data_IF_051363296005
#
_entry.id   IF_051363296005
#
_cell.length_a   1.000
_cell.length_b   1.000
_cell.length_c   1.000
_cell.angle_alpha   90.00
_cell.angle_beta   90.00
_cell.angle_gamma   90.00
#
_symmetry.space_group_name_H-M   'P 1'
#
loop_
_entity.id
_entity.type
_entity.pdbx_description
1 polymer ?
#
# COMPACT_ATOMS: atom_id res chain seq x y z
N UNK A 1 -5.42 35.06 -14.65
CA UNK A 1 -5.08 35.82 -13.27
C UNK A 1 -4.99 34.52 -12.26
N UNK A 2 -5.83 33.91 -12.22
CA UNK A 2 -6.18 33.31 -10.62
C UNK A 2 -5.10 31.70 -10.96
N UNK A 3 -4.24 31.30 -12.25
CA UNK A 3 -3.44 30.38 -12.36
C UNK A 3 -2.27 30.50 -11.82
N UNK A 4 -1.62 31.98 -11.76
CA UNK A 4 -0.51 31.86 -11.40
C UNK A 4 -0.09 32.03 -10.17
N UNK A 5 -0.98 32.75 -9.08
CA UNK A 5 -1.10 32.89 -7.98
C UNK A 5 -0.89 31.37 -7.10
N UNK A 6 -1.43 30.35 -7.81
CA UNK A 6 -1.98 28.63 -7.36
C UNK A 6 -0.83 28.21 -7.54
N UNK A 7 -0.11 28.54 -8.57
CA UNK A 7 1.02 27.55 -9.56
C UNK A 7 2.00 28.48 -8.11
N UNK A 8 2.23 29.39 -7.95
CA UNK A 8 3.34 29.91 -7.06
C UNK A 8 2.77 29.78 -5.63
N UNK A 9 1.88 29.39 -4.83
CA UNK A 9 1.18 29.15 -3.50
C UNK A 9 1.73 27.51 -3.72
N UNK A 10 1.09 26.69 -4.24
CA UNK A 10 1.80 25.19 -4.48
C UNK A 10 3.34 25.16 -4.53
N UNK A 11 3.73 25.99 -5.65
CA UNK A 11 4.94 25.89 -5.91
C UNK A 11 5.57 26.32 -4.92
N UNK A 12 5.44 26.91 -3.67
CA UNK A 12 6.03 27.61 -2.44
C UNK A 12 6.17 26.39 -0.92
N UNK A 13 4.58 25.62 -0.99
CA UNK A 13 4.60 25.27 -0.25
C UNK A 13 5.07 23.61 -0.76
N UNK A 14 5.15 23.35 -1.71
CA UNK A 14 6.25 22.38 -2.42
C UNK A 14 7.63 22.28 -2.43
N UNK A 15 7.96 23.10 -2.37
CA UNK A 15 9.77 23.93 -2.30
C UNK A 15 10.07 23.37 -0.92
N UNK A 16 9.01 24.20 0.09
CA UNK A 16 9.37 23.69 1.50
C UNK A 16 9.38 22.49 1.58
N UNK A 17 8.22 21.62 1.03
CA UNK A 17 8.05 20.38 1.82
C UNK A 17 9.60 19.43 1.03
N UNK A 18 9.81 20.00 -0.21
CA UNK A 18 10.52 18.99 -1.01
C UNK A 18 12.08 19.35 -0.65
N UNK A 19 12.33 20.59 0.21
CA UNK A 19 13.48 20.81 1.12
C UNK A 19 14.06 20.31 2.28
N UNK A 20 13.08 19.75 2.85
CA UNK A 20 12.94 18.91 4.56
C UNK A 20 13.11 17.40 4.00
N UNK A 21 12.10 16.94 3.34
CA UNK A 21 11.39 15.72 2.69
C UNK A 21 12.76 14.57 2.03
N UNK A 22 14.14 15.12 1.83
CA UNK A 22 15.14 14.11 1.72
C UNK A 22 16.26 13.83 2.78
N UNK A 23 15.87 14.77 3.90
CA UNK A 23 17.33 14.96 4.88
C UNK A 23 16.47 14.58 6.36
N UNK A 24 15.05 15.02 6.45
CA UNK A 24 14.30 15.04 7.65
C UNK A 24 13.81 13.36 8.04
N UNK A 25 13.30 12.71 6.58
CA UNK A 25 12.99 11.79 7.08
C UNK A 25 14.30 10.51 7.04
N UNK A 26 15.23 11.10 6.28
CA UNK A 26 16.40 10.61 6.85
C UNK A 26 17.05 10.26 8.55
N UNK A 27 16.88 11.67 9.08
CA UNK A 27 17.31 11.57 10.29
C UNK A 27 16.29 11.24 11.13
N UNK A 28 14.66 11.14 10.87
CA UNK A 28 14.22 10.07 12.05
C UNK A 28 14.31 8.52 11.76
N UNK A 29 14.42 8.74 10.38
CA UNK A 29 14.99 6.72 10.46
C UNK A 29 16.14 6.16 10.60
N UNK A 30 17.21 7.23 10.94
CA UNK A 30 18.44 7.21 11.67
C UNK A 30 18.43 6.92 13.14
N UNK A 31 17.40 8.08 13.50
CA UNK A 31 17.38 7.71 14.92
C UNK A 31 16.51 7.02 15.39
N UNK A 32 15.21 6.22 15.05
CA UNK A 32 14.63 4.90 15.13
C UNK A 32 15.17 3.99 14.63
N UNK A 33 16.30 3.67 14.02
CA UNK A 33 17.39 2.94 14.00
C UNK A 33 18.28 2.38 14.69
N UNK A 34 18.82 3.97 15.59
CA UNK A 34 19.42 3.93 16.72
C UNK A 34 18.80 3.37 17.58
N UNK A 35 17.76 3.85 17.94
CA UNK A 35 17.06 3.27 18.89
C UNK A 35 16.50 1.94 19.03
N UNK A 36 16.33 0.91 17.69
CA UNK A 36 16.29 -0.09 17.54
C UNK A 36 17.30 -1.13 17.78
N UNK A 37 18.45 -0.62 17.22
CA UNK A 37 19.59 -1.29 17.67
C UNK A 37 20.14 -1.01 18.47
N UNK A 38 20.28 -0.23 19.49
CA UNK A 38 21.10 0.37 20.36
C UNK A 38 20.64 0.65 21.87
N UNK A 39 19.27 0.69 21.54
CA UNK A 39 18.69 0.95 22.93
C UNK A 39 18.57 2.72 23.15
N UNK A 40 19.16 3.49 22.40
CA UNK A 40 19.91 5.14 23.01
C UNK A 40 17.95 5.82 23.27
N UNK A 41 17.64 6.66 24.02
CA UNK A 41 16.61 7.31 23.69
C UNK A 41 16.88 8.28 22.81
N UNK A 42 15.75 9.06 21.54
CA UNK A 42 15.62 9.12 20.75
C UNK A 42 16.12 10.74 20.89
N UNK A 43 16.72 12.10 20.42
CA UNK A 43 17.42 12.84 20.80
C UNK A 43 16.07 14.19 20.06
N UNK A 44 15.65 15.44 20.36
CA UNK A 44 15.25 16.49 20.50
C UNK A 44 15.92 16.83 19.47
N UNK A 45 15.27 17.09 18.15
CA UNK A 45 15.02 18.45 17.78
C UNK A 45 13.42 18.77 17.52
N UNK A 46 12.79 19.34 17.92
CA UNK A 46 11.29 19.32 17.50
C UNK A 46 10.47 18.93 17.39
N UNK A 47 10.07 18.38 18.79
CA UNK A 47 8.78 17.29 19.20
C UNK A 47 7.66 16.96 18.12
N UNK A 48 8.30 15.80 17.96
CA UNK A 48 7.32 14.79 16.93
C UNK A 48 6.14 13.48 18.57
N UNK A 49 5.44 13.89 18.48
CA UNK A 49 4.51 12.37 19.55
C UNK A 49 4.82 11.29 19.49
N UNK A 50 5.41 11.10 18.01
CA UNK A 50 5.57 9.69 18.54
C UNK A 50 7.14 9.55 19.29
N UNK A 51 7.98 10.25 18.99
CA UNK A 51 9.52 10.02 19.65
C UNK A 51 8.96 9.83 21.22
N UNK A 52 8.20 11.19 22.12
CA UNK A 52 7.88 11.03 23.22
C UNK A 52 7.06 9.35 23.50
N UNK A 53 6.23 9.01 22.55
CA UNK A 53 5.47 7.55 23.17
C UNK A 53 6.63 6.68 23.19
N UNK A 54 7.45 6.66 21.65
CA UNK A 54 8.43 5.67 21.91
C UNK A 54 9.85 5.68 23.56
N UNK A 55 9.84 6.78 23.72
CA UNK A 55 10.83 6.78 24.51
C UNK A 55 10.18 6.87 25.98
N UNK A 56 9.02 7.14 26.43
CA UNK A 56 8.02 6.87 27.09
C UNK A 56 7.99 5.05 27.69
N UNK A 57 8.42 4.47 26.42
CA UNK A 57 8.38 3.09 26.27
C UNK A 57 9.43 2.65 26.47
N UNK A 58 10.60 3.50 26.30
CA UNK A 58 12.06 2.99 25.92
C UNK A 58 12.70 1.85 27.49
N UNK A 59 12.26 2.21 28.51
CA UNK A 59 12.73 2.01 29.83
C UNK A 59 12.36 0.50 29.88
N UNK A 60 11.36 -0.20 29.43
CA UNK A 60 11.17 -1.12 29.17
C UNK A 60 11.41 -2.23 28.30
N UNK A 61 11.83 -1.97 27.25
CA UNK A 61 12.61 -2.42 26.24
C UNK A 61 14.21 -3.01 26.22
N UNK A 62 14.07 -4.52 27.17
CA UNK A 62 15.26 -5.46 27.62
C UNK A 62 15.91 -6.19 25.54
N UNK A 63 15.29 -6.20 24.86
CA UNK A 63 15.73 -6.60 23.04
C UNK A 63 15.38 -5.99 21.97
N UNK A 64 16.13 -6.36 21.19
CA UNK A 64 15.32 -5.21 19.45
C UNK A 64 14.27 -6.13 19.26
N UNK A 65 13.98 -7.05 19.70
CA UNK A 65 12.07 -7.01 19.30
C UNK A 65 11.09 -6.38 20.47
N UNK A 66 11.41 -5.86 21.52
CA UNK A 66 10.88 -5.53 22.39
C UNK A 66 10.64 -3.77 22.12
N UNK A 67 11.65 -3.46 21.55
CA UNK A 67 12.16 -2.05 20.86
C UNK A 67 11.54 -1.75 19.51
N UNK A 68 11.29 -2.75 18.33
CA UNK A 68 10.90 -2.92 17.26
C UNK A 68 8.97 -2.74 17.65
N UNK A 69 8.27 -3.84 19.05
CA UNK A 69 7.14 -3.50 19.35
C UNK A 69 6.80 -2.31 19.86
N UNK A 70 7.96 -1.44 20.64
CA UNK A 70 7.28 -0.03 21.48
C UNK A 70 6.85 0.98 19.80
N UNK A 71 7.45 0.95 18.88
CA UNK A 71 7.87 1.89 17.74
C UNK A 71 5.97 1.24 16.83
N UNK A 72 5.90 0.00 16.75
CA UNK A 72 4.47 -0.42 16.07
C UNK A 72 3.61 0.36 17.20
N UNK A 73 3.25 0.30 18.55
CA UNK A 73 2.67 0.59 19.84
C UNK A 73 2.40 1.73 19.97
N UNK A 74 3.73 2.65 19.61
CA UNK A 74 3.86 4.63 19.36
C UNK A 74 2.96 5.09 18.10
N UNK A 75 3.41 4.32 16.86
CA UNK A 75 2.53 4.15 16.05
C UNK A 75 1.10 3.70 15.96
N UNK A 76 0.14 3.09 16.53
CA UNK A 76 -0.87 3.15 16.73
C UNK A 76 -1.78 4.17 17.86
N UNK A 77 -0.65 4.25 19.31
CA UNK A 77 -1.01 5.35 19.95
C UNK A 77 -1.59 6.87 19.58
N UNK A 78 -0.64 7.14 18.29
CA UNK A 78 -0.65 8.28 17.87
C UNK A 78 -1.87 8.47 16.86
N UNK A 79 -2.31 7.51 16.18
CA UNK A 79 -3.45 7.27 15.56
C UNK A 79 -5.01 7.37 16.69
N UNK A 80 -4.42 6.83 18.05
CA UNK A 80 -5.45 6.75 18.93
C UNK A 80 -6.13 8.23 19.16
N UNK A 81 -4.69 8.56 19.65
CA UNK A 81 -4.88 10.04 20.18
C UNK A 81 -5.54 11.17 19.24
N UNK A 82 -5.94 11.02 18.21
CA UNK A 82 -6.62 12.09 17.21
C UNK A 82 -8.22 12.27 17.14
N UNK A 83 -8.45 12.86 18.80
CA UNK A 83 -9.99 13.14 18.61
C UNK A 83 -11.05 13.82 18.14
N UNK A 84 -12.06 13.06 18.14
CA UNK A 84 -13.35 13.41 16.91
C UNK A 84 -13.43 12.40 15.34
N UNK A 85 -12.94 12.82 14.25
CA UNK A 85 -12.61 12.05 13.20
C UNK A 85 -11.97 10.72 13.62
N UNK A 86 -11.13 10.50 14.77
CA UNK A 86 -10.61 9.40 15.29
C UNK A 86 -11.23 8.38 15.73
N UNK A 87 -11.93 8.18 16.32
CA UNK A 87 -12.83 7.14 16.39
C UNK A 87 -13.05 6.45 15.24
N UNK A 88 -13.54 7.33 13.97
CA UNK A 88 -13.53 6.54 12.44
C UNK A 88 -12.25 5.78 11.83
N UNK A 89 -11.40 7.05 12.04
CA UNK A 89 -9.80 6.32 11.93
C UNK A 89 -9.36 5.36 12.81
N UNK A 90 -9.71 4.97 13.92
CA UNK A 90 -9.58 3.77 13.97
C UNK A 90 -10.25 2.64 14.23
N UNK A 91 -11.63 2.46 13.76
CA UNK A 91 -12.45 1.91 13.21
C UNK A 91 -11.44 1.17 11.76
N UNK A 92 -10.92 2.51 10.98
CA UNK A 92 -10.22 2.07 9.78
C UNK A 92 -9.17 0.96 10.06
N UNK A 93 -8.30 1.68 11.08
CA UNK A 93 -7.16 1.25 11.80
C UNK A 93 -7.38 -0.41 12.04
N UNK A 94 -8.54 -0.88 12.48
CA UNK A 94 -8.42 -2.03 13.45
C UNK A 94 -9.17 -2.62 12.04
N UNK A 95 -10.25 -2.34 11.12
CA UNK A 95 -10.65 -3.32 9.69
C UNK A 95 -9.56 -3.44 9.08
N UNK A 96 -8.97 -2.56 8.43
CA UNK A 96 -7.54 -2.08 7.76
C UNK A 96 -6.71 -3.48 8.01
N UNK A 97 -5.91 -2.89 9.00
CA UNK A 97 -4.44 -3.38 9.59
C UNK A 97 -5.06 -4.64 9.87
N UNK A 98 -6.00 -4.90 10.75
CA UNK A 98 -6.20 -6.09 10.75
C UNK A 98 -6.03 -7.59 9.40
N UNK A 99 -6.93 -7.18 8.74
CA UNK A 99 -6.80 -7.42 7.45
C UNK A 99 -5.27 -7.85 6.43
N UNK A 100 -4.83 -6.80 7.07
CA UNK A 100 -3.25 -6.55 5.84
C UNK A 100 -2.97 -6.87 6.87
N UNK A 101 -2.57 -6.92 8.47
CA UNK A 101 -1.62 -7.52 8.85
C UNK A 101 -2.03 -9.37 8.97
N UNK A 102 -2.88 -10.01 8.65
CA UNK A 102 -2.91 -11.69 8.55
C UNK A 102 -3.09 -12.22 6.97
N UNK A 103 -2.62 -11.23 5.98
CA UNK A 103 -2.62 -11.01 5.04
C UNK A 103 -1.14 -10.91 4.66
N UNK A 104 -1.10 -10.38 5.11
CA UNK A 104 0.98 -10.21 4.87
C UNK A 104 1.61 -11.17 6.19
N UNK A 105 1.07 -12.03 7.04
CA UNK A 105 1.72 -12.94 7.52
C UNK A 105 1.44 -13.95 7.09
N UNK A 106 0.12 -14.40 5.90
CA UNK A 106 0.14 -15.67 5.09
C UNK A 106 1.10 -15.52 4.10
N UNK A 107 1.54 -14.15 3.78
CA UNK A 107 2.36 -13.62 2.23
C UNK A 107 3.39 -13.95 2.39
N UNK A 108 4.01 -13.53 3.91
CA UNK A 108 5.47 -14.50 4.02
C UNK A 108 5.41 -15.60 4.58
N UNK A 109 4.57 -16.63 4.92
CA UNK A 109 4.72 -17.68 5.63
C UNK A 109 4.66 -18.60 4.09
N UNK A 110 3.61 -18.16 3.01
CA UNK A 110 3.59 -19.07 1.60
C UNK A 110 4.99 -18.72 0.82
N UNK A 111 5.72 -17.42 1.00
CA UNK A 111 6.90 -17.30 0.74
C UNK A 111 7.90 -17.98 1.36
N UNK A 112 8.02 -18.05 2.51
CA UNK A 112 8.97 -19.23 3.12
C UNK A 112 9.13 -20.47 2.38
N UNK A 113 7.68 -21.20 2.48
CA UNK A 113 7.62 -22.63 2.04
C UNK A 113 7.69 -22.76 0.82
N UNK A 114 7.71 -21.64 -0.18
CA UNK A 114 7.69 -21.66 -1.64
C UNK A 114 9.88 -21.84 -1.77
N UNK A 115 10.49 -20.62 -1.14
CA UNK A 115 11.49 -20.90 -1.46
C UNK A 115 12.30 -21.71 -0.74
N UNK A 116 11.96 -22.44 0.31
CA UNK A 116 12.34 -23.47 1.06
C UNK A 116 12.24 -24.83 0.15
N UNK A 117 10.75 -24.98 -0.46
CA UNK A 117 10.94 -26.05 -1.61
C UNK A 117 11.89 -25.74 -2.38
N UNK A 118 12.18 -24.55 -2.88
CA UNK A 118 13.12 -24.52 -4.15
C UNK A 118 14.28 -24.76 -3.70
N UNK A 119 14.77 -24.58 -2.24
CA UNK A 119 16.25 -24.93 -2.05
C UNK A 119 16.46 -26.30 -1.48
N UNK A 120 15.57 -27.00 -1.27
CA UNK A 120 15.11 -28.16 -1.35
C UNK A 120 15.34 -29.30 -2.31
N UNK A 121 15.08 -29.06 -3.33
CA UNK A 121 14.50 -29.40 -5.02
C UNK A 121 15.65 -29.06 -6.11
N UNK A 122 15.68 -29.70 -6.89
CA UNK A 122 16.86 -29.26 -7.86
C UNK A 122 15.51 -28.30 -8.53
N UNK A 123 15.07 -27.95 -9.02
CA UNK A 123 13.93 -26.76 -9.71
C UNK A 123 15.50 -26.11 -10.75
N UNK A 124 14.88 -26.39 -11.91
CA UNK A 124 15.43 -25.68 -12.63
C UNK A 124 14.84 -23.67 -12.98
N UNK A 125 16.33 -22.98 -12.74
CA UNK A 125 16.26 -21.80 -12.98
C UNK A 125 15.25 -21.36 -13.81
N UNK A 126 14.94 -22.04 -15.06
CA UNK A 126 14.32 -21.61 -16.47
C UNK A 126 12.84 -21.90 -15.71
N UNK A 127 12.43 -22.69 -14.79
CA UNK A 127 10.90 -23.15 -14.09
C UNK A 127 10.83 -22.59 -13.70
N UNK A 128 11.76 -21.89 -12.94
CA UNK A 128 11.51 -20.73 -11.40
C UNK A 128 10.91 -19.51 -12.27
N UNK A 129 12.30 -19.25 -13.24
CA UNK A 129 11.42 -17.94 -14.47
C UNK A 129 10.22 -17.79 -14.13
N UNK A 130 9.63 -18.91 -15.68
CA UNK A 130 8.58 -18.98 -16.32
C UNK A 130 7.33 -19.04 -15.03
N UNK A 131 7.50 -19.58 -14.22
CA UNK A 131 6.42 -19.65 -13.03
C UNK A 131 6.03 -18.20 -12.23
N UNK A 132 7.19 -17.51 -12.58
CA UNK A 132 6.85 -16.06 -11.94
C UNK A 132 6.55 -15.12 -13.29
N UNK A 133 6.76 -15.59 -14.64
CA UNK A 133 5.76 -14.60 -15.21
C UNK A 133 4.85 -14.83 -15.20
N UNK A 134 4.46 -16.70 -15.20
CA UNK A 134 2.69 -16.71 -14.92
C UNK A 134 2.11 -16.15 -13.70
N UNK A 135 2.75 -15.62 -12.79
CA UNK A 135 2.34 -15.59 -11.57
C UNK A 135 2.19 -13.93 -11.37
N UNK A 136 3.13 -13.06 -12.27
CA UNK A 136 3.17 -11.91 -13.13
C UNK A 136 2.05 -11.56 -13.65
N UNK A 137 1.28 -12.19 -14.45
CA UNK A 137 0.75 -12.07 -15.21
C UNK A 137 -0.87 -12.60 -14.83
N UNK A 138 -1.12 -12.82 -13.65
CA UNK A 138 -2.44 -13.13 -13.21
C UNK A 138 -2.72 -11.85 -13.13
N UNK A 139 -1.95 -10.69 -12.38
CA UNK A 139 -2.72 -9.32 -12.61
C UNK A 139 -2.98 -9.01 -13.83
N UNK A 140 -2.60 -8.61 -14.71
CA UNK A 140 -2.98 -7.79 -16.26
C UNK A 140 -4.07 -9.02 -16.65
N UNK A 141 -4.15 -10.20 -16.68
CA UNK A 141 -5.53 -11.12 -17.20
C UNK A 141 -6.88 -10.45 -16.06
N UNK A 142 -6.33 -10.79 -14.99
CA UNK A 142 -7.76 -10.11 -14.46
C UNK A 142 -8.12 -8.55 -14.61
N UNK A 143 -6.69 -7.87 -14.59
CA UNK A 143 -7.37 -6.44 -14.78
C UNK A 143 -7.88 -6.23 -16.05
N UNK A 144 -7.77 -6.89 -17.23
CA UNK A 144 -8.39 -7.11 -18.41
C UNK A 144 -9.83 -8.03 -18.43
N UNK A 145 -10.11 -8.70 -17.87
CA UNK A 145 -11.05 -9.68 -17.30
C UNK A 145 -12.02 -8.44 -17.01
N UNK A 146 -11.41 -7.36 -15.70
CA UNK A 146 -12.18 -6.26 -14.92
C UNK A 146 -13.00 -5.20 -15.88
N UNK A 147 -11.84 -5.02 -16.71
CA UNK A 147 -12.14 -3.78 -17.77
C UNK A 147 -13.16 -4.53 -18.93
N UNK A 148 -13.18 -5.60 -19.33
CA UNK A 148 -14.22 -6.17 -20.12
C UNK A 148 -15.66 -6.17 -19.20
N UNK A 149 -15.24 -6.29 -18.24
CA UNK A 149 -16.61 -6.88 -17.70
C UNK A 149 -17.66 -5.31 -17.10
N UNK A 150 -16.42 -4.36 -16.65
CA UNK A 150 -16.82 -2.96 -16.95
C UNK A 150 -17.67 -2.52 -17.88
N UNK A 151 -17.36 -2.62 -19.00
CA UNK A 151 -17.74 -2.47 -20.18
C UNK A 151 -19.05 -2.93 -20.81
N UNK A 152 -19.21 -4.23 -20.37
CA UNK A 152 -20.30 -4.51 -20.35
C UNK A 152 -21.70 -4.58 -19.52
N UNK A 153 -20.99 -3.92 -18.13
CA UNK A 153 -21.68 -3.35 -17.37
C UNK A 153 -22.27 -1.58 -17.02
N UNK A 154 -21.52 -1.41 -18.07
CA UNK A 154 -21.62 0.06 -18.30
C UNK A 154 -21.22 1.23 -17.43
N UNK A 155 -19.86 0.77 -16.48
CA UNK A 155 -19.38 1.04 -15.13
C UNK A 155 -18.11 1.71 -15.75
N UNK A 156 -17.87 1.59 -16.88
CA UNK A 156 -16.57 1.71 -17.83
C UNK A 156 -16.24 3.30 -18.01
N UNK A 157 -15.57 4.27 -17.07
CA UNK A 157 -15.04 5.35 -17.42
C UNK A 157 -13.75 5.19 -18.27
N UNK A 158 -13.36 6.84 -18.91
CA UNK A 158 -12.70 6.89 -19.50
C UNK A 158 -11.12 6.70 -18.15
N UNK A 159 -11.04 7.36 -17.38
CA UNK A 159 -10.42 7.17 -15.98
C UNK A 159 -9.88 5.47 -15.43
N UNK A 160 -10.81 4.75 -15.74
CA UNK A 160 -10.67 3.19 -15.62
C UNK A 160 -9.98 2.11 -16.76
N UNK A 161 -10.71 3.05 -17.89
CA UNK A 161 -9.78 2.18 -19.02
C UNK A 161 -8.20 2.82 -18.96
N UNK A 162 -7.58 4.24 -18.88
CA UNK A 162 -6.90 4.43 -19.06
C UNK A 162 -5.77 3.89 -18.01
N UNK A 163 -6.22 4.09 -16.46
CA UNK A 163 -5.97 3.21 -15.44
C UNK A 163 -5.68 1.67 -15.37
N UNK A 164 -6.66 1.02 -15.82
CA UNK A 164 -6.35 -0.21 -16.33
C UNK A 164 -5.33 -0.86 -17.27
N UNK A 165 -4.92 -0.09 -18.54
CA UNK A 165 -4.06 0.12 -19.41
C UNK A 165 -2.94 0.28 -18.79
N UNK A 166 -2.84 1.42 -18.34
CA UNK A 166 -1.40 1.77 -17.68
C UNK A 166 -0.68 0.89 -16.77
N UNK A 167 -1.83 0.40 -15.83
CA UNK A 167 -1.31 -0.50 -14.56
C UNK A 167 -0.78 -1.79 -15.56
N UNK A 168 -1.44 -2.17 -16.27
CA UNK A 168 -1.81 -3.87 -17.30
C UNK A 168 -0.11 -3.42 -17.77
N UNK A 169 0.34 -2.45 -18.71
CA UNK A 169 1.79 -2.39 -19.19
C UNK A 169 2.74 -2.17 -18.36
N UNK A 170 2.46 -1.41 -17.29
CA UNK A 170 3.86 -1.44 -16.24
C UNK A 170 4.23 -2.86 -15.58
N UNK A 171 3.18 -3.65 -15.52
CA UNK A 171 3.01 -5.35 -15.23
C UNK A 171 3.60 -6.03 -16.27
N UNK A 172 3.30 -5.83 -17.31
CA UNK A 172 3.93 -6.52 -18.18
C UNK A 172 5.53 -5.73 -18.88
N UNK A 173 5.71 -4.91 -18.28
CA UNK A 173 7.15 -4.20 -19.15
C UNK A 173 8.07 -4.42 -17.55
N UNK A 174 7.64 -4.60 -16.50
CA UNK A 174 8.55 -4.97 -15.13
C UNK A 174 8.71 -6.74 -15.43
N UNK A 175 7.30 -7.63 -16.35
CA UNK A 175 8.30 -8.82 -16.32
C UNK A 175 8.83 -9.24 -17.22
N UNK A 176 9.04 -8.38 -18.54
CA UNK A 176 10.17 -7.91 -19.42
C UNK A 176 11.46 -7.83 -19.11
N UNK A 177 11.39 -6.57 -18.32
CA UNK A 177 12.80 -6.51 -17.40
C UNK A 177 13.51 -6.96 -16.45
N UNK A 178 12.18 -8.10 -15.74
CA UNK A 178 12.90 -9.04 -15.32
C UNK A 178 13.63 -10.70 -15.53
N UNK A 179 12.83 -10.94 -17.09
CA UNK A 179 13.65 -11.65 -17.47
C UNK A 179 14.89 -11.04 -18.08
N UNK A 180 14.78 -10.45 -18.96
CA UNK A 180 15.63 -9.79 -19.99
C UNK A 180 17.30 -9.40 -18.34
N UNK A 181 16.87 -9.15 -17.34
CA UNK A 181 17.89 -9.34 -15.98
C UNK A 181 17.93 -10.03 -15.55
N UNK A 182 17.55 -11.84 -15.75
CA UNK A 182 17.59 -12.76 -15.19
C UNK A 182 16.87 -12.73 -13.80
N UNK A 183 16.51 -11.85 -13.35
CA UNK A 183 15.98 -11.83 -12.28
C UNK A 183 14.52 -12.38 -11.21
N UNK A 184 14.16 -13.13 -12.79
CA UNK A 184 12.42 -13.36 -12.73
C UNK A 184 12.77 -14.72 -11.81
N UNK A 185 13.53 -15.51 -12.03
CA UNK A 185 14.06 -16.85 -11.17
C UNK A 185 13.71 -16.45 -9.90
N UNK A 186 14.11 -15.44 -9.15
CA UNK A 186 14.48 -15.34 -7.68
C UNK A 186 13.27 -14.24 -7.39
N UNK A 187 12.58 -13.64 -8.01
CA UNK A 187 11.13 -12.88 -7.64
C UNK A 187 10.26 -14.18 -7.37
N UNK A 188 10.42 -15.53 -7.76
CA UNK A 188 9.00 -16.39 -7.65
C UNK A 188 8.52 -16.72 -6.18
N UNK A 189 9.22 -16.57 -5.26
CA UNK A 189 8.60 -16.86 -3.76
C UNK A 189 7.95 -15.67 -3.22
N UNK A 190 8.26 -14.44 -3.72
CA UNK A 190 7.28 -12.92 -3.31
C UNK A 190 6.36 -12.99 -4.59
N UNK A 191 6.25 -13.66 -5.35
CA UNK A 191 5.24 -13.70 -6.62
C UNK A 191 4.35 -13.76 -6.24
N UNK A 192 4.33 -15.41 -5.76
CA UNK A 192 3.55 -16.80 -5.08
C UNK A 192 2.70 -16.07 -3.98
N UNK A 193 3.78 -15.48 -2.57
CA UNK A 193 3.35 -14.59 -1.55
C UNK A 193 2.62 -13.64 -1.80
N UNK A 194 2.42 -12.99 -3.21
CA UNK A 194 1.87 -11.48 -3.17
C UNK A 194 0.71 -11.59 -4.02
N UNK A 195 0.38 -12.80 -4.93
CA UNK A 195 -1.08 -13.71 -4.65
C UNK A 195 -1.95 -13.92 -3.77
N UNK A 196 -0.97 -14.70 -3.33
CA UNK A 196 -1.63 -15.18 -1.84
C UNK A 196 -2.30 -13.88 -1.34
N UNK A 197 -1.46 -13.27 -0.76
CA UNK A 197 -2.02 -11.74 -0.05
C UNK A 197 -2.78 -10.84 -0.61
N UNK A 198 -2.88 -10.54 -2.13
CA UNK A 198 -3.93 -10.08 -2.70
C UNK A 198 -5.53 -10.34 -2.76
N UNK A 199 -5.17 -11.86 -2.83
CA UNK A 199 -6.49 -12.68 -3.17
C UNK A 199 -7.13 -12.51 -1.92
N UNK A 200 -6.65 -13.15 -0.82
CA UNK A 200 -6.91 -13.19 0.88
C UNK A 200 -7.53 -11.75 1.48
N UNK A 201 -6.96 -10.69 0.64
CA UNK A 201 -7.28 -9.50 1.07
C UNK A 201 -8.27 -9.09 0.30
N UNK A 202 -8.66 -9.43 -0.85
CA UNK A 202 -9.79 -9.06 -1.61
C UNK A 202 -10.98 -9.64 -1.12
N UNK A 203 -10.58 -11.41 -1.05
CA UNK A 203 -12.15 -11.82 0.35
C UNK A 203 -12.39 -11.43 1.23
N UNK A 204 -11.13 -11.39 2.54
CA UNK A 204 -11.81 -10.53 3.44
C UNK A 204 -12.06 -9.08 3.29
N UNK A 205 -11.58 -8.27 2.47
CA UNK A 205 -12.79 -6.89 2.04
C UNK A 205 -13.80 -7.13 1.42
N UNK A 206 -14.22 -8.24 0.53
CA UNK A 206 -15.68 -8.43 0.36
C UNK A 206 -16.86 -8.68 1.86
N UNK A 207 -15.93 -9.22 2.76
CA UNK A 207 -17.22 -9.62 3.92
C UNK A 207 -16.81 -8.54 4.91
N UNK A 208 -16.23 -8.11 4.85
CA UNK A 208 -15.25 -6.72 5.97
C UNK A 208 -15.35 -5.65 4.80
N UNK A 209 -15.72 -4.68 4.10
CA UNK A 209 -15.88 -3.37 3.43
C UNK A 209 -15.90 -2.25 4.17
N UNK A 210 -15.10 -1.37 4.05
CA UNK A 210 -15.32 -0.05 4.20
C UNK A 210 -16.07 0.79 3.59
N UNK A 211 -16.91 1.51 4.21
CA UNK A 211 -17.74 2.27 3.58
C UNK A 211 -17.46 3.93 4.02
N UNK A 212 -17.34 4.31 3.30
CA UNK A 212 -16.92 5.98 3.86
C UNK A 212 -17.92 7.24 2.86
N UNK A 213 -18.05 8.35 3.42
CA UNK A 213 -18.97 9.45 2.75
C UNK A 213 -17.92 10.30 1.93
N UNK A 214 -16.34 9.84 1.93
CA UNK A 214 -15.76 11.07 1.26
C UNK A 214 -16.36 11.48 0.01
N UNK A 215 -16.79 10.60 -1.14
CA UNK A 215 -16.91 11.24 -2.16
C UNK A 215 -15.77 9.80 -3.27
N UNK A 216 -15.66 10.55 -4.56
CA UNK A 216 -15.06 9.53 -5.49
C UNK A 216 -13.53 10.25 -5.37
N UNK A 217 -12.47 9.46 -5.80
CA UNK A 217 -10.96 9.86 -5.71
C UNK A 217 -10.95 10.83 -6.83
N UNK A 218 -10.32 12.26 -7.12
CA UNK A 218 -9.79 12.95 -8.53
C UNK A 218 -8.53 12.88 -8.62
N UNK A 219 -7.90 13.72 -9.27
CA UNK A 219 -6.31 13.80 -9.46
C UNK A 219 -5.90 15.00 -8.77
N UNK A 220 -6.60 15.42 -7.82
CA UNK A 220 -5.39 16.81 -7.01
C UNK A 220 -5.67 15.72 -5.58
N UNK A 221 -6.68 14.81 -5.14
CA UNK A 221 -6.55 14.21 -3.86
C UNK A 221 -5.32 13.09 -4.01
N UNK A 222 -5.82 12.91 -5.57
CA UNK A 222 -4.87 11.37 -5.35
C UNK A 222 -3.24 11.70 -5.56
N UNK A 223 -2.98 12.54 -6.21
CA UNK A 223 -1.59 13.23 -6.28
C UNK A 223 -1.25 13.64 -4.75
N UNK A 224 -1.66 14.06 -3.68
CA UNK A 224 -1.34 14.37 -2.49
C UNK A 224 -0.99 12.79 -2.03
N UNK A 225 -2.38 12.16 -2.25
CA UNK A 225 -2.34 10.64 -1.26
C UNK A 225 -0.74 9.48 -1.92
N UNK A 226 -0.77 10.10 -3.52
CA UNK A 226 0.52 9.30 -4.22
C UNK A 226 1.74 9.79 -3.66
N UNK A 227 1.82 10.89 -2.93
CA UNK A 227 2.92 11.96 -3.00
C UNK A 227 3.41 11.11 -0.96
N UNK A 228 2.36 11.64 -0.60
CA UNK A 228 2.22 10.79 0.65
C UNK A 228 2.43 9.04 1.10
N UNK A 229 2.04 8.28 -0.09
CA UNK A 229 2.18 6.85 -0.10
C UNK A 229 3.85 6.62 -0.35
N UNK A 230 4.18 6.90 -1.39
CA UNK A 230 5.47 6.99 -1.88
C UNK A 230 6.79 7.24 -0.63
N UNK A 231 6.32 8.69 -0.22
CA UNK A 231 7.58 9.23 1.23
C UNK A 231 7.25 8.41 2.33
N UNK A 232 6.25 7.37 2.65
CA UNK A 232 5.99 6.33 3.63
C UNK A 232 6.60 5.08 3.47
N UNK A 233 6.25 4.60 2.30
CA UNK A 233 6.55 3.51 1.65
C UNK A 233 8.12 3.66 1.79
N UNK A 234 8.82 5.09 1.10
CA UNK A 234 10.34 5.18 1.54
C UNK A 234 10.86 4.78 2.63
N UNK A 235 10.10 5.44 3.63
CA UNK A 235 10.76 4.91 4.95
C UNK A 235 10.42 3.47 5.51
N UNK A 236 9.20 2.81 5.42
CA UNK A 236 8.83 1.63 5.89
C UNK A 236 10.15 0.73 5.20
N UNK A 237 10.82 0.77 3.60
CA UNK A 237 11.86 0.28 3.04
C UNK A 237 12.84 0.37 3.83
N UNK A 238 13.09 1.74 4.17
CA UNK A 238 14.25 1.74 5.07
C UNK A 238 14.31 1.38 6.51
N UNK A 239 13.16 1.11 7.13
CA UNK A 239 13.33 1.03 8.69
C UNK A 239 12.55 -0.58 8.39
N UNK A 240 12.87 -1.23 7.30
CA UNK A 240 12.78 -3.00 6.85
C UNK A 240 14.44 -3.18 6.59
N UNK A 241 15.48 -2.51 6.72
CA UNK A 241 16.65 -3.01 6.85
C UNK A 241 17.04 -3.44 8.13
N UNK A 242 16.55 -2.74 9.29
CA UNK A 242 16.80 -2.95 10.32
C UNK A 242 15.72 -4.09 11.02
N UNK A 243 14.94 -4.66 10.37
CA UNK A 243 14.14 -5.44 10.75
C UNK A 243 14.93 -7.31 10.70
N UNK A 244 13.89 -7.56 11.74
CA UNK A 244 14.63 -9.24 11.52
C UNK A 244 14.34 -9.46 9.93
N UNK A 245 14.99 -10.21 9.64
CA UNK A 245 14.49 -11.28 7.91
C UNK A 245 13.53 -11.92 8.21
N UNK A 246 12.44 -12.20 7.86
CA UNK A 246 10.86 -12.74 7.35
C UNK A 246 10.69 -13.51 6.16
N UNK A 247 9.70 -14.33 6.05
CA UNK A 247 9.29 -15.12 4.76
C UNK A 247 10.30 -15.93 4.66
N UNK A 248 10.61 -15.24 2.67
CA UNK A 248 11.86 -15.82 1.93
C UNK A 248 12.88 -15.35 1.99
N UNK A 249 13.16 -14.42 2.87
CA UNK A 249 14.44 -13.79 2.97
C UNK A 249 15.01 -14.75 4.22
N UNK A 250 14.69 -15.55 5.34
CA UNK A 250 14.81 -16.42 6.62
C UNK A 250 15.18 -17.98 5.29
N UNK A 251 14.44 -18.14 4.44
CA UNK A 251 14.65 -19.08 3.91
C UNK A 251 15.89 -19.52 2.84
N UNK A 252 16.17 -18.35 1.96
CA UNK A 252 17.35 -17.87 1.75
C UNK A 252 18.34 -18.24 2.20
N UNK A 253 18.70 -17.28 3.27
CA UNK A 253 19.91 -17.50 4.72
C UNK A 253 19.43 -18.81 5.32
N UNK A 254 18.87 -19.73 5.39
CA UNK A 254 18.86 -20.83 5.74
C UNK A 254 18.07 -21.53 7.12
N UNK A 255 17.13 -20.29 7.10
CA UNK A 255 17.04 -20.09 8.68
C UNK A 255 15.57 -20.91 8.82
N UNK A 256 15.37 -21.27 9.97
CA UNK A 256 14.16 -21.81 10.51
C UNK A 256 12.88 -20.56 10.24
N UNK A 257 11.67 -21.48 10.29
CA UNK A 257 10.68 -19.94 9.76
C UNK A 257 10.10 -19.72 11.28
N UNK A 258 10.03 -18.30 11.35
CA UNK A 258 10.07 -16.95 12.47
C UNK A 258 8.35 -16.67 12.11
N UNK A 259 7.55 -16.40 13.50
CA UNK A 259 6.36 -16.06 12.89
C UNK A 259 6.41 -14.57 13.69
N UNK A 260 7.59 -14.27 14.63
CA UNK A 260 7.50 -12.97 15.23
C UNK A 260 7.95 -11.99 14.03
N UNK A 261 9.45 -12.38 13.50
CA UNK A 261 9.53 -11.76 12.44
C UNK A 261 8.41 -11.45 11.33
N UNK A 262 8.15 -12.03 10.99
CA UNK A 262 6.63 -12.24 10.06
C UNK A 262 5.27 -11.26 11.08
N UNK A 263 5.25 -11.34 12.06
CA UNK A 263 4.01 -10.60 12.87
C UNK A 263 5.01 -9.02 12.32
N UNK A 264 6.07 -8.94 13.01
CA UNK A 264 6.76 -7.36 13.24
C UNK A 264 6.80 -6.38 11.52
N UNK A 265 6.89 -7.22 10.53
CA UNK A 265 6.75 -6.95 9.00
C UNK A 265 5.14 -7.23 8.57
N UNK A 266 4.37 -7.75 9.24
CA UNK A 266 2.76 -7.63 9.17
C UNK A 266 2.20 -6.34 9.51
N UNK A 267 2.57 -6.18 11.31
CA UNK A 267 2.40 -4.89 11.74
C UNK A 267 3.13 -3.63 11.01
N UNK A 268 4.26 -3.74 10.29
CA UNK A 268 4.99 -2.67 9.67
C UNK A 268 3.54 -2.22 8.36
N UNK A 269 3.78 -3.23 7.50
CA UNK A 269 2.71 -3.38 6.28
C UNK A 269 1.22 -2.75 6.69
N UNK A 270 0.92 -3.33 8.13
CA UNK A 270 -0.78 -3.17 8.13
C UNK A 270 -0.64 -1.16 8.52
N UNK A 271 0.30 -0.76 9.57
CA UNK A 271 0.84 0.95 9.87
C UNK A 271 0.68 1.27 8.21
N UNK A 272 1.60 0.93 7.66
CA UNK A 272 1.74 2.07 6.07
C UNK A 272 0.66 2.31 5.43
N UNK A 273 -0.40 0.68 5.39
CA UNK A 273 -2.02 1.32 4.87
C UNK A 273 -2.91 1.50 5.47
N UNK A 274 -2.74 1.86 7.12
CA UNK A 274 -3.78 2.39 7.68
C UNK A 274 -3.54 3.82 7.21
N UNK A 275 -2.08 4.24 7.49
CA UNK A 275 -1.53 5.63 6.64
C UNK A 275 -2.51 5.93 5.38
N UNK A 276 -2.31 5.35 4.69
CA UNK A 276 -2.69 5.54 2.83
C UNK A 276 -4.06 5.44 3.08
N UNK A 277 -5.20 5.04 3.23
CA UNK A 277 -6.49 4.86 3.59
C UNK A 277 -6.61 6.18 4.27
N UNK A 278 -6.12 6.46 5.34
CA UNK A 278 -6.54 7.46 6.06
C UNK A 278 -6.26 8.68 5.58
N UNK A 279 -4.73 8.84 5.48
CA UNK A 279 -4.58 10.23 3.83
C UNK A 279 -5.35 10.24 2.71
N UNK A 280 -5.51 9.18 2.43
CA UNK A 280 -6.89 9.22 0.72
C UNK A 280 -8.10 9.83 1.40
N UNK A 281 -8.62 9.05 2.43
CA UNK A 281 -9.81 9.93 2.77
C UNK A 281 -10.10 11.28 3.62
N UNK A 282 -8.71 11.90 4.05
CA UNK A 282 -8.79 12.99 4.81
C UNK A 282 -8.71 14.03 3.35
N UNK A 283 -8.04 13.87 2.45
CA UNK A 283 -7.66 14.07 0.68
C UNK A 283 -9.17 14.60 0.10
N UNK A 284 -10.07 13.18 0.20
CA UNK A 284 -11.07 13.45 -0.44
C UNK A 284 -12.23 14.28 0.10
N UNK A 285 -12.26 14.13 1.85
CA UNK A 285 -12.81 15.57 2.34
C UNK A 285 -12.83 16.89 2.52
N UNK A 286 -11.59 17.01 1.96
CA UNK A 286 -10.78 18.09 2.11
C UNK A 286 -11.49 19.28 0.50
N UNK A 287 -11.86 20.40 1.46
CA UNK A 287 -12.74 21.17 0.29
C UNK A 287 -11.90 21.43 -0.74
N UNK A 288 -10.49 21.78 -0.81
CA UNK A 288 -9.34 22.16 -1.37
C UNK A 288 -9.36 21.60 -2.89
N UNK A 289 -8.76 20.13 -1.83
CA UNK A 289 -8.76 19.04 -3.08
C UNK A 289 -9.96 18.46 -3.71
N UNK A 290 -10.56 18.36 -3.16
CA UNK A 290 -11.87 17.97 -3.54
C UNK A 290 -13.31 19.23 -3.40
N UNK A 291 -13.75 19.75 -4.82
CA UNK A 291 -14.95 20.81 -4.56
C UNK A 291 -15.64 20.52 -4.75
N UNK A 292 -16.39 19.35 -4.75
CA UNK A 292 -17.46 18.23 -4.92
C UNK A 292 -17.39 17.26 -3.81
N UNK A 293 -16.79 17.23 -2.65
CA UNK A 293 -17.26 15.88 -1.50
C UNK A 293 -18.42 15.31 -2.06
N UNK A 294 -19.04 14.40 -2.29
CA UNK A 294 -19.89 13.54 -1.71
C UNK A 294 -21.66 13.29 -2.77
N UNK A 295 -21.22 13.79 -4.16
CA UNK A 295 -22.22 13.30 -5.26
C UNK A 295 -22.36 11.68 -5.28
N UNK A 296 -21.14 10.75 -5.24
CA UNK A 296 -21.19 9.40 -5.16
C UNK A 296 -21.16 9.12 -3.74
N UNK A 297 -21.18 9.27 -3.13
CA UNK A 297 -21.33 9.02 -1.04
C UNK A 297 -21.95 7.39 -0.77
N UNK A 298 -21.55 6.52 -0.44
CA UNK A 298 -22.13 5.56 -0.16
C UNK A 298 -23.55 5.60 0.81
N UNK A 299 -22.97 6.49 1.99
CA UNK A 299 -24.01 7.13 2.41
C UNK A 299 -24.73 8.35 2.01
N UNK A 300 -25.88 7.68 1.27
CA UNK A 300 -26.78 9.03 0.22
C UNK A 300 -27.69 9.89 1.50
N UNK A 301 -27.46 10.13 2.81
CA UNK A 301 -28.41 10.51 3.73
C UNK A 301 -27.65 12.32 3.63
N UNK A 302 -29.04 12.97 3.39
CA UNK A 302 -29.58 14.08 3.75
C UNK A 302 -28.69 15.20 4.31
N UNK A 303 -28.59 14.60 5.86
CA UNK A 303 -28.72 15.23 6.88
C UNK A 303 -26.49 14.49 7.16
N UNK A 304 -26.08 13.70 6.77
CA UNK A 304 -25.03 13.35 6.79
C UNK A 304 -23.57 13.87 5.33
N UNK A 305 -24.57 14.57 4.63
CA UNK A 305 -24.01 15.80 3.41
C UNK A 305 -24.05 17.06 3.76
N UNK A 306 -25.01 17.60 5.18
CA UNK A 306 -25.14 18.69 5.24
C UNK A 306 -24.53 19.22 6.73
N UNK A 307 -24.37 17.75 7.15
CA UNK A 307 -23.27 18.19 8.55
C UNK A 307 -21.60 18.19 8.21
N UNK A 308 -20.97 17.64 6.88
CA UNK A 308 -19.71 17.61 6.61
C UNK A 308 -19.24 17.51 7.28
N UNK A 309 -19.80 16.38 8.05
CA UNK A 309 -18.75 15.25 9.03
C UNK A 309 -18.58 14.43 8.50
N UNK A 310 -16.79 13.49 8.34
CA UNK A 310 -16.56 12.19 7.42
C UNK A 310 -16.99 11.04 8.47
N UNK A 311 -17.61 10.43 7.99
CA UNK A 311 -18.22 9.47 8.22
C UNK A 311 -17.54 8.10 7.53
N UNK A 312 -16.80 7.05 8.28
CA UNK A 312 -16.15 6.18 8.17
C UNK A 312 -16.37 4.59 8.84
N UNK A 313 -17.67 3.64 7.95
CA UNK A 313 -17.75 2.62 9.03
C UNK A 313 -17.34 1.21 8.58
N UNK A 314 -16.91 0.33 8.95
CA UNK A 314 -16.67 -1.04 8.88
C UNK A 314 -17.70 -2.04 8.70
N UNK A 315 -17.71 -2.25 7.86
CA UNK A 315 -19.19 -2.95 7.59
C UNK A 315 -19.57 -4.69 7.51
N UNK A 316 -20.32 -5.36 8.21
CA UNK A 316 -20.44 -6.70 8.20
C UNK A 316 -21.30 -7.00 7.17
N UNK A 317 -21.01 -7.95 5.93
CA UNK A 317 -21.67 -8.77 4.67
C UNK A 317 -21.46 -9.65 4.34
N UNK A 318 -22.64 -10.39 3.93
CA UNK A 318 -21.93 -11.18 2.71
C UNK A 318 -22.48 -11.30 1.60
N UNK A 319 -20.73 -11.14 1.02
CA UNK A 319 -20.87 -10.91 -0.46
C UNK A 319 -21.52 -11.61 -1.77
N UNK A 320 -22.13 -11.15 -2.34
CA UNK A 320 -23.04 -11.43 -3.52
C UNK A 320 -22.28 -11.89 -4.82
N UNK A 321 -22.38 -12.74 -5.56
CA UNK A 321 -21.23 -13.15 -6.82
C UNK A 321 -20.77 -11.99 -7.32
N UNK A 322 -21.48 -10.80 -7.17
CA UNK A 322 -21.20 -10.32 -8.63
C UNK A 322 -19.85 -9.03 -7.30
N UNK A 323 -20.28 -8.76 -6.51
CA UNK A 323 -19.42 -8.34 -5.58
C UNK A 323 -18.13 -9.10 -5.37
N UNK A 324 -17.79 -10.34 -5.34
CA UNK A 324 -16.92 -11.21 -5.06
C UNK A 324 -15.99 -11.41 -6.88
N UNK A 325 -16.67 -11.18 -7.62
CA UNK A 325 -16.33 -11.34 -8.82
C UNK A 325 -15.43 -9.13 -9.24
N UNK A 326 -16.08 -8.37 -8.55
CA UNK A 326 -15.81 -7.09 -8.51
C UNK A 326 -14.39 -6.97 -7.47
N UNK A 327 -14.40 -7.36 -6.43
CA UNK A 327 -13.55 -7.73 -6.17
C UNK A 327 -12.29 -8.56 -6.27
N UNK A 328 -12.76 -9.77 -6.83
CA UNK A 328 -11.01 -10.38 -7.57
C UNK A 328 -10.96 -9.81 -8.70
N UNK A 329 -11.21 -9.64 -10.02
CA UNK A 329 -11.39 -9.20 -11.33
C UNK A 329 -11.15 -7.95 -11.18
N UNK A 330 -11.89 -6.77 -10.81
CA UNK A 330 -11.12 -5.44 -10.42
C UNK A 330 -9.78 -4.88 -9.28
N UNK A 331 -10.32 -5.15 -8.37
CA UNK A 331 -9.32 -4.94 -7.60
C UNK A 331 -8.72 -5.89 -7.21
N UNK A 332 -8.74 -6.88 -7.09
CA UNK A 332 -7.66 -7.55 -6.75
C UNK A 332 -6.36 -8.03 -8.45
N UNK A 333 -7.31 -8.07 -9.32
CA UNK A 333 -6.71 -7.45 -10.62
C UNK A 333 -5.84 -6.07 -10.55
N UNK A 334 -6.09 -5.20 -10.47
CA UNK A 334 -5.66 -3.82 -10.15
C UNK A 334 -3.95 -4.09 -9.37
N UNK A 335 -4.60 -4.09 -8.02
CA UNK A 335 -3.21 -4.59 -6.85
C UNK A 335 -2.27 -5.37 -6.85
N UNK A 336 -2.25 -6.67 -8.30
CA UNK A 336 -1.60 -7.62 -8.31
C UNK A 336 -1.08 -7.18 -9.25
N UNK A 337 -1.30 -6.61 -10.36
CA UNK A 337 -0.43 -5.68 -11.57
C UNK A 337 0.14 -4.77 -11.06
N UNK A 338 -0.17 -3.95 -10.03
CA UNK A 338 0.43 -3.05 -8.74
C UNK A 338 1.75 -3.12 -8.61
N UNK A 339 1.06 -4.11 -7.84
CA UNK A 339 2.07 -5.13 -7.02
C UNK A 339 3.47 -5.48 -7.72
N UNK A 340 3.16 -6.20 -8.49
CA UNK A 340 3.96 -7.58 -9.51
C UNK A 340 4.57 -6.31 -10.11
N UNK A 341 4.12 -5.54 -10.97
CA UNK A 341 5.14 -4.29 -11.81
C UNK A 341 5.88 -3.54 -10.92
N UNK A 342 5.91 -3.21 -9.48
CA UNK A 342 6.89 -2.87 -8.33
C UNK A 342 7.97 -3.44 -8.54
N UNK A 343 7.40 -5.14 -7.46
CA UNK A 343 8.83 -5.76 -7.53
C UNK A 343 9.49 -6.13 -8.68
N UNK A 344 8.83 -6.16 -9.52
CA UNK A 344 10.09 -6.81 -10.83
C UNK A 344 10.42 -5.95 -11.65
N UNK A 345 10.31 -4.27 -11.26
CA UNK A 345 10.91 -3.48 -11.91
C UNK A 345 12.14 -3.21 -10.50
N UNK A 346 11.34 -3.13 -9.78
CA UNK A 346 13.14 -3.00 -8.60
C UNK A 346 13.70 -4.08 -9.01
N UNK A 347 13.18 -5.38 -8.77
CA UNK A 347 14.05 -6.69 -8.92
C UNK A 347 15.54 -6.55 -10.19
N UNK A 348 14.38 -5.75 -11.13
CA UNK A 348 15.67 -5.57 -12.44
C UNK A 348 16.23 -4.79 -12.30
N UNK A 349 15.75 -3.41 -11.72
CA UNK A 349 16.88 -2.09 -11.29
C UNK A 349 18.09 -2.78 -10.45
N UNK A 350 17.77 -3.56 -9.44
CA UNK A 350 19.05 -3.97 -8.63
C UNK A 350 19.21 -5.35 -9.27
N UNK A 351 19.38 -5.59 -10.10
CA UNK A 351 20.18 -6.66 -11.08
C UNK A 351 21.42 -5.69 -11.74
N UNK A 352 20.32 -4.26 -12.68
CA UNK A 352 21.50 -3.57 -13.22
C UNK A 352 22.19 -2.52 -11.99
N UNK A 353 21.59 -2.04 -11.16
CA UNK A 353 22.88 -1.66 -10.07
C UNK A 353 24.02 -2.48 -9.58
N UNK A 354 23.70 -3.80 -9.57
CA UNK A 354 24.72 -4.83 -9.04
C UNK A 354 26.29 -5.03 -10.26
N UNK A 355 25.80 -4.66 -10.93
CA UNK A 355 27.00 -4.03 -12.27
C UNK A 355 27.96 -2.95 -11.99
N UNK A 356 27.32 -2.36 -11.10
CA UNK A 356 28.26 -1.02 -10.88
C UNK A 356 28.83 -1.03 -9.51
N UNK A 357 30.09 -0.61 -9.20
CA UNK A 357 30.73 -0.52 -8.06
C UNK A 357 30.00 0.80 -7.03
N UNK A 358 28.81 0.14 -6.60
CA UNK A 358 28.46 0.79 -5.54
C UNK A 358 28.29 0.24 -4.35
N UNK A 359 28.66 1.04 -2.93
CA UNK A 359 28.48 0.21 -1.39
C UNK A 359 27.39 -0.08 -1.32
N UNK A 360 27.11 -0.91 -0.78
CA UNK A 360 25.47 -2.10 -0.42
C UNK A 360 24.69 -1.17 0.16
N UNK A 361 25.43 -0.15 0.64
CA UNK A 361 24.38 0.71 1.65
C UNK A 361 23.71 2.08 0.38
N UNK A 362 24.88 2.07 -0.59
CA UNK A 362 23.79 3.03 -1.59
C UNK A 362 23.22 2.73 -2.47
N UNK A 363 23.30 0.98 -2.83
CA UNK A 363 22.76 0.24 -3.50
C UNK A 363 21.20 0.39 -3.22
N UNK A 364 21.28 -0.44 -1.99
CA UNK A 364 20.04 -0.43 -1.33
C UNK A 364 19.28 0.65 -1.11
N UNK A 365 19.57 1.64 -0.58
CA UNK A 365 18.98 3.16 -0.64
C UNK A 365 18.73 3.91 -1.93
N UNK A 366 19.61 3.70 -3.18
CA UNK A 366 18.64 4.04 -4.72
C UNK A 366 17.88 3.15 -4.77
N UNK A 367 17.47 1.64 -4.42
CA UNK A 367 16.64 0.60 -4.57
C UNK A 367 15.04 0.74 -4.07
N UNK A 368 15.79 1.29 -2.45
CA UNK A 368 14.51 2.00 -1.84
C UNK A 368 13.69 3.17 -2.42
N UNK A 369 14.56 4.16 -3.00
CA UNK A 369 14.24 5.23 -3.69
C UNK A 369 13.33 4.91 -4.64
N UNK A 370 14.02 4.24 -5.68
CA UNK A 370 13.35 3.74 -7.11
C UNK A 370 12.24 2.42 -6.66
N UNK A 371 11.87 1.83 -5.45
CA UNK A 371 10.68 1.38 -4.94
C UNK A 371 9.39 2.74 -4.38
N UNK A 372 10.16 3.58 -3.92
CA UNK A 372 9.02 5.29 -3.45
C UNK A 372 8.55 4.99 -4.70
N UNK A 373 9.16 5.93 -5.38
CA UNK A 373 8.94 6.52 -7.00
C UNK A 373 8.40 5.75 -7.78
N UNK A 374 8.30 4.08 -7.77
CA UNK A 374 7.41 3.68 -8.57
C UNK A 374 5.85 3.42 -7.44
N UNK A 375 5.96 3.45 -6.50
CA UNK A 375 4.70 3.16 -6.00
C UNK A 375 4.40 4.44 -6.11
N UNK A 376 4.67 5.63 -6.05
CA UNK A 376 3.93 7.31 -6.22
C UNK A 376 3.32 7.24 -7.62
N UNK A 377 4.29 6.50 -8.44
CA UNK A 377 3.86 6.67 -10.00
C UNK A 377 2.68 5.94 -10.64
N UNK A 378 2.64 4.44 -10.00
CA UNK A 378 1.65 3.60 -10.02
C UNK A 378 0.24 3.97 -9.59
N UNK A 379 0.54 4.34 -8.27
CA UNK A 379 -0.85 5.16 -7.22
C UNK A 379 -1.89 5.47 -8.12
N UNK A 380 -1.39 6.42 -9.17
CA UNK A 380 -2.63 7.13 -9.99
C UNK A 380 -3.50 5.59 -11.06
N UNK A 381 -3.00 5.48 -11.65
CA UNK A 381 -3.50 3.93 -12.24
C UNK A 381 -4.01 2.55 -11.49
N UNK A 382 -3.73 2.96 -10.68
CA UNK A 382 -4.03 1.75 -9.52
C UNK A 382 -5.59 2.39 -8.62
N UNK A 383 -5.62 3.63 -8.22
CA UNK A 383 -7.40 4.29 -7.93
C UNK A 383 -7.24 4.25 -9.05
N UNK A 384 -7.54 4.62 -10.27
CA UNK A 384 -8.54 5.43 -11.21
C UNK A 384 -8.94 3.85 -12.15
N UNK A 385 -8.14 2.76 -12.18
CA UNK A 385 -8.44 1.44 -12.49
C UNK A 385 -9.69 1.18 -11.58
N UNK A 386 -9.62 1.61 -10.21
CA UNK A 386 -10.98 1.12 -9.40
C UNK A 386 -12.29 2.29 -9.79
N UNK A 387 -12.08 3.21 -10.23
CA UNK A 387 -13.03 4.03 -10.47
C UNK A 387 -14.30 3.53 -11.42
N UNK A 388 -15.85 3.66 -10.58
CA UNK A 388 -16.81 3.47 -11.20
C UNK A 388 -17.78 4.53 -12.13
N UNK A 389 -18.18 4.64 -12.93
CA UNK A 389 -18.70 5.71 -13.69
C UNK A 389 -20.32 5.33 -12.66
N UNK A 390 -20.92 6.10 -11.96
CA UNK A 390 -21.96 6.54 -10.95
C UNK A 390 -23.24 7.07 -11.83
N UNK A 391 -22.95 7.57 -13.21
CA UNK A 391 -23.72 8.02 -14.04
C UNK A 391 -24.94 7.72 -14.53
N UNK A 392 -24.84 6.00 -14.41
CA UNK A 392 -25.69 5.17 -14.35
C UNK A 392 -27.16 4.44 -13.84
N UNK A 393 -26.69 4.68 -12.13
CA UNK A 393 -26.97 4.29 -10.80
C UNK A 393 -28.34 4.91 -10.18
N UNK A 394 -28.75 5.89 -10.99
CA UNK A 394 -30.77 5.68 -10.44
C UNK A 394 -31.79 4.91 -10.94
N UNK A 395 -31.15 3.93 -10.26
CA UNK A 395 -32.59 2.76 -9.71
C UNK A 395 -33.12 4.08 -8.97
N UNK A 396 -33.70 4.78 -9.49
CA UNK A 396 -35.64 4.78 -8.52
C UNK A 396 -36.06 3.70 -8.27
N UNK A 397 -36.04 3.77 -6.21
CA UNK A 397 -36.69 2.73 -5.55
C UNK A 397 -38.14 3.46 -6.04
N UNK A 398 -38.80 2.46 -6.59
CA UNK A 398 -40.30 3.11 -6.86
C UNK A 398 -40.63 2.64 -5.31
N UNK A 399 -41.04 3.63 -4.95
CA UNK A 399 -42.09 3.95 -3.61
C UNK A 399 -43.39 3.11 -3.91
N UNK A 400 -43.27 1.92 -3.09
CA UNK A 400 -44.74 0.87 -3.40
C UNK A 400 -44.77 1.64 -2.39
N UNK A 401 -46.16 2.39 -2.39
CA UNK A 401 -47.17 3.11 -1.19
C UNK A 401 -47.94 1.56 -1.50
N UNK A 402 -48.11 1.03 -0.68
CA UNK A 402 -49.60 0.19 0.10
C UNK A 402 -49.72 0.38 1.37
#
# INVERSE_FOLDING_TARGET
>A
MGFVHLGNATTASLKELSADLGQYDRDVTDQITQFVETGVTLHEPDSHAIFDLINERAEGCENREDRLKSVLEAGMELLESAKGPGLNLLNVAGNTGVIIALTTLLREYVGYLVEHALGAGDTPEATRAWAAVALAMTGPALTLMGAIRREVSGEASWKSRLGSVCIASAALGGCVAAVLTGTASKLFPAMAGGVVYIMARALAQSFFPLKDNAGSANAASTAVTAAAYGAFQFALAELGKVMPLSGPARAVEAMDHDFGADAIKAGLNALGMVADVSTLIICKSWHVLSPQPGSDSVFSDPESLRQMALEVRAGVQWPTRTQLADAFVNVAGARLSYGHAVSLVVGAAGALLSEYDFGEDTQGHLLNGCFAVMMMFLYFPLIFANLKQTSNTHTLQETTTD
#
